data_IF_523703668649
#
_entry.id   IF_523703668649
#
_cell.length_a   1.000
_cell.length_b   1.000
_cell.length_c   1.000
_cell.angle_alpha   90.00
_cell.angle_beta   90.00
_cell.angle_gamma   90.00
#
_symmetry.space_group_name_H-M   'P 1'
#
loop_
_entity.id
_entity.type
_entity.pdbx_description
1 polymer ?
#
# COMPACT_ATOMS: atom_id res chain seq x y z
N UNK A 1 33.19 -9.73 49.17
CA UNK A 1 33.99 -9.17 48.55
C UNK A 1 33.43 -9.20 46.53
N UNK A 2 32.83 -8.08 46.25
CA UNK A 2 32.25 -7.65 45.09
C UNK A 2 31.92 -8.96 44.20
N UNK A 3 30.33 -9.00 44.51
CA UNK A 3 29.86 -9.74 43.30
C UNK A 3 29.81 -8.49 42.15
N UNK A 4 31.13 -9.00 40.77
CA UNK A 4 31.44 -8.07 40.38
C UNK A 4 31.78 -8.92 38.89
N UNK A 5 30.65 -9.70 38.46
CA UNK A 5 31.22 -9.75 36.98
C UNK A 5 29.56 -9.96 36.91
N UNK A 6 28.24 -10.07 37.10
CA UNK A 6 27.16 -10.01 36.31
C UNK A 6 26.43 -9.00 36.11
N UNK A 7 27.28 -7.72 36.30
CA UNK A 7 26.68 -6.67 36.09
C UNK A 7 27.64 -6.04 34.98
N UNK A 8 27.97 -7.06 33.74
CA UNK A 8 28.69 -6.55 32.46
C UNK A 8 27.81 -7.05 31.27
N UNK A 9 26.93 -7.64 31.42
CA UNK A 9 26.00 -8.93 30.51
C UNK A 9 24.47 -8.07 30.50
N UNK A 10 24.55 -7.02 31.12
CA UNK A 10 23.41 -6.17 31.26
C UNK A 10 23.49 -4.40 30.41
N UNK A 11 24.71 -4.88 28.82
CA UNK A 11 24.62 -3.79 27.86
C UNK A 11 23.71 -4.57 26.64
N UNK A 12 22.73 -4.89 27.07
CA UNK A 12 21.27 -3.67 26.59
C UNK A 12 21.90 -2.70 25.71
N UNK A 13 21.56 -2.30 24.59
CA UNK A 13 20.51 -2.60 23.81
C UNK A 13 21.45 -2.62 22.49
N UNK A 14 20.68 -4.15 21.90
CA UNK A 14 20.54 -4.16 20.59
C UNK A 14 19.51 -3.33 19.93
N UNK A 15 19.40 -1.95 19.76
CA UNK A 15 17.98 -1.39 19.13
C UNK A 15 18.34 -1.75 17.64
N UNK A 16 18.08 -2.94 17.49
CA UNK A 16 17.49 -3.44 16.10
C UNK A 16 16.82 -2.53 15.65
N UNK A 17 16.40 -1.12 15.19
CA UNK A 17 15.76 -0.63 14.56
C UNK A 17 15.34 -0.98 13.43
N UNK A 18 14.13 -1.86 13.68
CA UNK A 18 13.31 -2.20 12.49
C UNK A 18 12.86 -0.55 12.39
N UNK A 19 12.85 -0.28 11.38
CA UNK A 19 12.30 0.73 10.46
C UNK A 19 11.25 -0.02 9.86
N UNK A 20 9.81 -0.54 10.76
CA UNK A 20 8.93 -0.58 10.16
C UNK A 20 8.46 0.48 9.69
N UNK A 21 8.19 0.97 8.44
CA UNK A 21 7.89 1.97 7.50
C UNK A 21 6.37 1.81 7.45
N UNK A 22 5.82 2.96 8.36
CA UNK A 22 4.59 2.30 8.46
C UNK A 22 3.46 3.33 7.22
N UNK A 23 3.18 2.37 6.51
CA UNK A 23 1.82 2.74 5.15
C UNK A 23 0.70 3.03 6.41
N UNK A 24 0.11 4.23 5.51
CA UNK A 24 -0.97 4.68 6.29
C UNK A 24 -1.73 4.86 5.08
N UNK A 25 -3.43 4.36 5.40
CA UNK A 25 -4.64 4.36 4.10
C UNK A 25 -4.80 6.23 4.06
N UNK A 26 -4.28 6.65 2.55
CA UNK A 26 -4.24 7.60 2.50
C UNK A 26 -5.60 7.94 1.90
N UNK A 27 -5.99 7.33 0.74
CA UNK A 27 -7.74 7.02 0.40
C UNK A 27 -8.01 6.22 -0.12
N UNK A 28 -9.63 6.04 -0.67
CA UNK A 28 -9.98 4.91 -1.23
C UNK A 28 -10.54 5.20 -2.48
N UNK A 29 -10.79 4.35 -3.29
CA UNK A 29 -11.44 4.01 -4.92
C UNK A 29 -12.99 3.14 -4.33
N UNK A 30 -13.64 3.82 -4.99
CA UNK A 30 -14.80 2.60 -5.09
C UNK A 30 -15.08 2.28 -7.20
N UNK A 31 -14.85 1.60 -7.81
CA UNK A 31 -15.10 1.49 -9.44
C UNK A 31 -15.08 0.21 -10.00
N UNK A 32 -15.16 0.49 -11.37
CA UNK A 32 -15.41 -0.69 -12.36
C UNK A 32 -13.61 -0.75 -13.05
N UNK A 33 -13.23 -2.07 -13.40
CA UNK A 33 -11.95 -2.14 -14.20
C UNK A 33 -13.03 -1.97 -15.38
N UNK A 34 -12.01 -1.11 -16.23
CA UNK A 34 -12.25 -0.55 -17.82
C UNK A 34 -11.62 -1.32 -18.73
N UNK A 35 -9.94 -1.64 -18.00
CA UNK A 35 -8.93 -2.33 -18.93
C UNK A 35 -8.56 -2.75 -18.24
N UNK A 36 -7.92 -4.19 -18.73
CA UNK A 36 -6.92 -4.91 -18.26
C UNK A 36 -5.70 -4.51 -19.29
N UNK A 37 -4.61 -3.90 -18.80
CA UNK A 37 -3.26 -3.34 -19.53
C UNK A 37 -2.14 -4.46 -19.35
N UNK A 38 -2.11 -5.51 -20.38
CA UNK A 38 -1.19 -7.04 -20.19
C UNK A 38 0.39 -6.32 -19.91
N UNK A 39 0.48 -5.16 -20.79
CA UNK A 39 2.38 -4.69 -21.03
C UNK A 39 2.46 -4.39 -20.15
N UNK A 40 1.69 -3.71 -19.26
CA UNK A 40 1.88 -2.96 -17.99
C UNK A 40 2.02 -3.27 -16.88
N UNK A 41 1.34 -4.27 -16.60
CA UNK A 41 0.47 -5.06 -15.37
C UNK A 41 -0.17 -4.11 -14.65
N UNK A 42 -0.68 -3.15 -15.62
CA UNK A 42 -1.62 -2.32 -14.85
C UNK A 42 -3.45 -2.31 -15.15
N UNK A 43 -4.08 -1.83 -14.15
CA UNK A 43 -5.14 -2.05 -14.29
C UNK A 43 -6.09 -0.29 -14.31
N UNK A 44 -7.19 -0.60 -15.33
CA UNK A 44 -7.25 1.14 -15.28
C UNK A 44 -9.00 1.04 -15.60
N UNK A 45 -8.89 2.01 -13.91
CA UNK A 45 -9.74 1.91 -13.13
C UNK A 45 -10.87 3.13 -13.13
N UNK A 46 -12.08 3.11 -13.80
CA UNK A 46 -13.13 4.23 -13.68
C UNK A 46 -14.32 4.43 -11.95
N UNK A 47 -13.83 5.27 -11.18
CA UNK A 47 -14.27 5.31 -10.07
C UNK A 47 -14.29 6.75 -9.25
N UNK A 48 -14.84 6.56 -8.32
CA UNK A 48 -15.19 8.29 -7.12
C UNK A 48 -14.66 7.50 -6.00
N UNK A 49 -13.66 8.49 -5.53
CA UNK A 49 -13.02 8.47 -4.53
C UNK A 49 -13.95 8.60 -3.48
N UNK A 50 -13.90 7.77 -2.29
CA UNK A 50 -15.23 7.15 -1.05
C UNK A 50 -15.49 8.54 -0.29
N UNK A 51 -14.13 9.49 -0.15
CA UNK A 51 -14.50 10.85 0.33
C UNK A 51 -15.46 11.99 -0.24
N UNK A 52 -15.82 11.40 -1.39
CA UNK A 52 -16.81 12.57 -2.43
C UNK A 52 -15.39 12.89 -3.21
N UNK A 53 -15.88 13.26 -4.67
CA UNK A 53 -15.22 13.35 -5.73
C UNK A 53 -15.93 13.31 -6.95
N UNK A 54 -15.44 13.80 -7.97
CA UNK A 54 -15.78 13.57 -9.59
C UNK A 54 -15.24 12.05 -9.92
N UNK A 55 -16.30 11.65 -11.10
CA UNK A 55 -15.56 10.24 -11.59
C UNK A 55 -14.68 10.27 -12.44
N UNK A 56 -13.33 9.84 -12.25
CA UNK A 56 -12.39 9.70 -12.58
C UNK A 56 -11.75 8.39 -13.13
N UNK A 57 -10.74 8.38 -14.15
CA UNK A 57 -10.16 7.27 -14.31
C UNK A 57 -8.45 7.15 -13.58
N UNK A 58 -7.69 5.87 -12.96
CA UNK A 58 -6.74 5.44 -12.27
C UNK A 58 -6.42 4.62 -13.05
N UNK A 59 -5.05 4.97 -13.23
CA UNK A 59 -4.25 3.81 -13.57
C UNK A 59 -3.24 3.20 -12.15
N UNK A 60 -3.41 1.51 -11.72
CA UNK A 60 -3.54 0.76 -10.59
C UNK A 60 -2.31 -0.03 -11.06
N UNK A 61 -1.09 0.27 -11.09
CA UNK A 61 -0.35 -1.13 -11.15
C UNK A 61 -0.75 -2.69 -10.10
N UNK A 62 -0.30 -3.59 -10.89
CA UNK A 62 -0.74 -4.43 -10.01
C UNK A 62 0.52 -5.93 -10.24
N UNK A 63 0.63 -6.26 -9.20
CA UNK A 63 1.66 -7.42 -9.06
C UNK A 63 1.11 -8.71 -9.63
N UNK A 64 0.21 -9.21 -10.11
CA UNK A 64 -0.43 -9.90 -10.82
C UNK A 64 -1.81 -9.59 -11.47
N UNK A 65 -2.08 -10.17 -12.95
CA UNK A 65 -3.29 -9.78 -13.77
C UNK A 65 -4.13 -10.61 -13.22
N UNK A 66 -3.63 -11.91 -12.91
CA UNK A 66 -4.68 -13.10 -12.91
C UNK A 66 -6.05 -13.14 -11.72
N UNK A 67 -7.65 -13.10 -12.09
CA UNK A 67 -8.20 -12.35 -11.84
C UNK A 67 -9.08 -11.86 -11.71
N UNK A 68 -8.45 -10.41 -12.21
CA UNK A 68 -8.95 -9.17 -12.80
C UNK A 68 -9.64 -9.33 -14.02
N UNK A 69 -10.86 -9.17 -14.69
CA UNK A 69 -11.85 -8.65 -15.79
C UNK A 69 -12.24 -7.03 -16.03
N UNK A 70 -12.13 -7.01 -17.18
CA UNK A 70 -13.35 -5.98 -17.53
C UNK A 70 -14.41 -6.13 -16.99
N UNK A 71 -15.28 -4.84 -16.36
CA UNK A 71 -16.45 -4.82 -15.87
C UNK A 71 -16.62 -5.37 -14.42
N UNK A 72 -15.59 -5.69 -13.69
CA UNK A 72 -15.61 -6.24 -12.07
C UNK A 72 -15.69 -4.71 -11.51
N UNK A 73 -16.54 -4.92 -10.59
CA UNK A 73 -16.29 -3.65 -9.95
C UNK A 73 -15.47 -4.12 -8.97
N UNK A 74 -14.63 -2.64 -7.87
CA UNK A 74 -13.28 -3.30 -7.02
C UNK A 74 -13.90 -1.96 -6.27
N UNK A 75 -12.87 -2.53 -4.88
CA UNK A 75 -12.41 -1.21 -4.14
C UNK A 75 -11.04 -1.49 -3.64
N UNK A 76 -10.26 -0.05 -4.10
CA UNK A 76 -9.12 0.18 -3.92
C UNK A 76 -8.74 0.65 -2.89
N UNK A 77 -7.83 0.78 -2.27
CA UNK A 77 -7.22 1.50 -1.15
C UNK A 77 -5.67 1.53 -1.04
N UNK A 78 -5.34 2.93 -1.35
CA UNK A 78 -4.21 3.68 -1.66
C UNK A 78 -3.44 3.81 -0.16
N UNK A 79 -2.29 3.47 0.00
CA UNK A 79 -1.42 3.55 1.12
C UNK A 79 -0.47 4.29 0.58
N UNK A 80 -0.23 5.58 1.49
CA UNK A 80 0.82 6.03 1.33
C UNK A 80 1.98 5.84 2.39
N UNK A 81 3.20 6.17 2.15
CA UNK A 81 4.52 6.26 3.34
C UNK A 81 4.65 7.70 4.01
N UNK A 82 4.28 7.64 4.92
CA UNK A 82 3.85 8.75 5.71
C UNK A 82 5.35 9.14 6.31
N UNK A 83 6.27 8.31 6.42
CA UNK A 83 7.75 8.48 6.36
C UNK A 83 8.55 8.88 5.88
N UNK A 84 8.58 8.71 4.37
CA UNK A 84 9.12 9.79 3.16
C UNK A 84 8.03 10.46 2.67
N UNK A 85 8.64 11.70 2.90
CA UNK A 85 8.29 13.12 2.58
C UNK A 85 8.55 13.59 1.00
N UNK A 86 8.29 12.20 0.21
CA UNK A 86 8.50 12.04 -1.13
C UNK A 86 7.40 11.33 -1.68
N UNK A 87 6.25 11.83 -2.39
CA UNK A 87 5.70 10.85 -3.23
C UNK A 87 6.09 10.57 -4.47
N UNK A 88 6.37 9.34 -4.15
CA UNK A 88 7.12 8.53 -4.93
C UNK A 88 5.64 7.34 -5.29
N UNK A 89 6.05 7.41 -6.70
CA UNK A 89 4.76 5.92 -6.92
C UNK A 89 5.82 4.08 -6.40
N UNK A 90 6.95 4.28 -6.03
CA UNK A 90 7.60 3.46 -5.60
C UNK A 90 7.53 2.84 -4.15
N UNK A 91 6.94 4.39 -3.61
CA UNK A 91 6.54 4.00 -1.96
C UNK A 91 5.39 3.72 -2.00
N UNK A 92 3.95 3.55 -2.85
CA UNK A 92 2.98 3.54 -2.84
C UNK A 92 2.77 2.20 -2.50
N UNK A 93 0.91 1.60 -1.92
CA UNK A 93 0.91 0.23 -1.90
C UNK A 93 -0.43 0.39 -2.34
N UNK A 94 -1.07 -0.86 -3.13
CA UNK A 94 -2.21 -0.66 -3.26
C UNK A 94 -2.92 -1.90 -2.87
N UNK A 95 -3.91 -2.09 -2.15
CA UNK A 95 -4.62 -3.12 -1.94
C UNK A 95 -6.37 -3.29 -2.74
N UNK A 96 -6.17 -3.94 -3.52
CA UNK A 96 -7.47 -4.39 -4.62
C UNK A 96 -8.30 -5.35 -3.98
N UNK A 97 -9.61 -5.10 -3.62
CA UNK A 97 -10.66 -6.08 -3.28
C UNK A 97 -11.80 -5.91 -4.59
N UNK A 98 -12.47 -6.72 -5.26
CA UNK A 98 -13.77 -7.06 -6.12
C UNK A 98 -14.90 -7.40 -5.13
N UNK A 99 -15.39 -6.29 -5.20
CA UNK A 99 -16.64 -6.21 -4.72
C UNK A 99 -17.84 -6.36 -5.89
N UNK A 100 -18.43 -7.33 -5.32
CA UNK A 100 -19.70 -8.11 -5.92
C UNK A 100 -21.17 -6.95 -6.36
#
# INVERSE_FOLDING_TARGET
MKLSYILLLLLSVTVSGCTSTSFTEDFRINGTIKEVIQEEEMLLIEGTPASGGNLATYEIPVASLYGYEEGQKVEVIVYSNTDADVWHLDNMKFDITLIE
#
